data_IF_378444709251
#
_entry.id   IF_378444709251
#
_cell.length_a   1.000
_cell.length_b   1.000
_cell.length_c   1.000
_cell.angle_alpha   90.00
_cell.angle_beta   90.00
_cell.angle_gamma   90.00
#
_symmetry.space_group_name_H-M   'P 1'
#
loop_
_entity.id
_entity.type
_entity.pdbx_description
1 polymer ?
#
# COMPACT_ATOMS: atom_id res chain seq x y z
N UNK A 1 21.31 14.10 -33.79
CA UNK A 1 20.93 14.22 -32.27
C UNK A 1 20.64 12.49 -32.00
N UNK A 2 20.51 11.82 -32.83
CA UNK A 2 20.28 10.63 -32.34
C UNK A 2 21.12 9.89 -31.42
N UNK A 3 22.53 10.03 -32.21
CA UNK A 3 23.74 9.08 -32.01
C UNK A 3 24.17 10.33 -30.65
N UNK A 4 24.70 11.57 -30.26
CA UNK A 4 24.69 12.36 -28.98
C UNK A 4 23.90 11.68 -27.86
N UNK A 5 22.42 11.56 -27.77
CA UNK A 5 21.13 10.93 -27.02
C UNK A 5 21.88 9.87 -26.19
N UNK A 6 22.40 9.00 -26.99
CA UNK A 6 22.85 7.66 -26.68
C UNK A 6 24.24 7.80 -26.27
N UNK A 7 25.05 8.63 -26.65
CA UNK A 7 26.71 8.65 -26.20
C UNK A 7 26.36 9.38 -24.43
N UNK A 8 25.14 10.36 -24.64
CA UNK A 8 24.64 10.73 -23.00
C UNK A 8 24.62 9.52 -21.88
N UNK A 9 23.59 9.07 -22.80
CA UNK A 9 22.53 7.72 -21.79
C UNK A 9 23.50 7.15 -21.87
N UNK A 10 25.07 6.94 -22.32
CA UNK A 10 25.79 5.52 -21.71
C UNK A 10 26.28 5.51 -20.63
N UNK A 11 26.49 6.79 -19.35
CA UNK A 11 27.34 6.58 -18.40
C UNK A 11 26.29 7.84 -17.56
N UNK A 12 25.24 7.60 -16.88
CA UNK A 12 24.47 8.44 -16.68
C UNK A 12 24.44 9.51 -14.73
N UNK A 13 26.06 8.89 -14.74
CA UNK A 13 26.42 8.67 -13.22
C UNK A 13 27.49 9.45 -13.21
N UNK A 14 27.95 10.08 -14.68
CA UNK A 14 28.85 11.49 -14.48
C UNK A 14 28.64 13.05 -13.59
N UNK A 15 29.47 13.86 -14.20
CA UNK A 15 29.29 15.17 -13.75
C UNK A 15 28.70 16.07 -15.03
N UNK A 16 28.19 15.63 -15.74
CA UNK A 16 27.18 16.21 -16.77
C UNK A 16 25.84 16.77 -16.41
N UNK A 17 25.71 17.97 -17.25
CA UNK A 17 24.69 18.70 -17.03
C UNK A 17 23.00 17.94 -16.87
N UNK A 18 23.02 16.63 -17.69
CA UNK A 18 21.89 15.85 -18.19
C UNK A 18 22.15 14.86 -17.11
N UNK A 19 23.35 14.25 -16.36
CA UNK A 19 23.10 13.40 -15.45
C UNK A 19 22.46 13.25 -14.16
N UNK A 20 22.27 12.21 -13.45
CA UNK A 20 21.82 11.88 -12.16
C UNK A 20 22.02 12.67 -11.37
N UNK A 21 21.36 13.54 -10.64
CA UNK A 21 22.08 14.71 -9.59
C UNK A 21 22.07 13.39 -7.97
N UNK A 22 23.27 12.86 -8.33
CA UNK A 22 23.21 11.31 -7.05
C UNK A 22 23.64 11.93 -5.74
N UNK A 23 24.78 13.27 -5.56
CA UNK A 23 24.79 13.72 -4.14
C UNK A 23 23.60 13.81 -3.70
N UNK A 24 22.63 14.75 -4.10
CA UNK A 24 21.38 15.00 -3.38
C UNK A 24 20.33 14.33 -3.41
N UNK A 25 20.97 13.22 -4.13
CA UNK A 25 20.26 11.78 -3.55
C UNK A 25 20.38 11.45 -2.35
N UNK A 26 21.62 11.14 -2.33
CA UNK A 26 22.54 10.41 -1.06
C UNK A 26 21.40 11.36 0.01
N UNK A 27 22.18 12.66 -0.04
CA UNK A 27 21.66 13.75 1.06
C UNK A 27 20.22 13.29 1.25
N UNK A 28 19.11 13.44 0.38
CA UNK A 28 17.74 13.41 0.84
C UNK A 28 17.88 12.31 1.89
N UNK A 29 18.15 10.88 0.64
CA UNK A 29 17.86 10.17 1.12
C UNK A 29 18.59 9.81 2.66
N UNK A 30 19.70 10.29 3.00
CA UNK A 30 20.53 9.91 4.53
C UNK A 30 19.57 10.69 5.59
N UNK A 31 19.38 11.96 4.81
CA UNK A 31 18.46 12.75 6.02
C UNK A 31 17.06 12.66 6.07
N UNK A 32 16.03 11.97 5.27
CA UNK A 32 14.90 11.67 5.00
C UNK A 32 14.87 9.97 6.22
N UNK A 33 15.95 9.41 6.05
CA UNK A 33 15.83 7.86 7.16
C UNK A 33 16.16 8.01 8.52
N UNK A 34 17.16 8.99 8.74
CA UNK A 34 17.24 9.53 9.89
C UNK A 34 15.80 10.02 10.70
N UNK A 35 15.46 11.10 9.81
CA UNK A 35 13.71 11.37 10.18
C UNK A 35 12.74 10.57 10.41
N UNK A 36 12.53 9.60 9.65
CA UNK A 36 11.43 8.71 9.91
C UNK A 36 11.96 7.87 11.16
N UNK A 37 13.69 7.22 11.05
CA UNK A 37 13.76 6.29 12.22
C UNK A 37 13.85 6.63 13.57
N UNK A 38 14.40 8.08 13.85
CA UNK A 38 15.05 9.10 15.26
C UNK A 38 13.54 9.85 15.47
N UNK A 39 12.87 10.43 14.51
CA UNK A 39 11.74 11.40 14.93
C UNK A 39 10.50 11.14 14.69
N UNK A 40 10.06 10.40 13.85
CA UNK A 40 8.79 9.91 13.42
C UNK A 40 8.49 8.18 13.92
N UNK A 41 9.34 7.76 14.50
CA UNK A 41 8.89 6.49 14.89
C UNK A 41 8.08 6.53 16.25
N UNK A 42 7.24 5.81 16.27
CA UNK A 42 5.97 5.82 17.34
C UNK A 42 5.35 7.00 17.53
N UNK A 43 5.81 7.99 16.27
CA UNK A 43 4.68 9.20 16.52
C UNK A 43 3.48 9.15 15.99
N UNK A 44 2.48 8.63 15.66
CA UNK A 44 1.52 8.62 15.20
C UNK A 44 0.57 9.60 15.50
N UNK A 45 -0.05 10.39 14.56
CA UNK A 45 -1.13 11.25 15.03
C UNK A 45 -2.58 10.76 15.56
N UNK A 46 -3.05 11.42 15.92
CA UNK A 46 -4.20 11.09 17.11
C UNK A 46 -5.60 10.83 16.03
N UNK A 47 -6.06 9.76 16.43
CA UNK A 47 -7.04 9.05 15.38
C UNK A 47 -8.57 9.88 16.02
N UNK A 48 -8.62 11.19 14.72
CA UNK A 48 -9.95 11.84 14.56
C UNK A 48 -10.57 11.41 13.43
N UNK A 49 -12.26 11.32 14.01
CA UNK A 49 -12.90 11.45 12.62
C UNK A 49 -12.70 12.14 11.67
N UNK A 50 -12.84 12.27 10.34
CA UNK A 50 -12.22 12.96 8.92
C UNK A 50 -13.66 13.97 8.58
N UNK A 51 -13.68 14.82 7.85
CA UNK A 51 -14.51 15.71 7.24
C UNK A 51 -15.63 14.98 6.79
N UNK A 52 -15.26 13.36 5.92
CA UNK A 52 -16.49 12.51 5.55
C UNK A 52 -17.01 11.45 6.12
N UNK A 53 -16.94 11.56 7.83
CA UNK A 53 -16.94 10.25 8.10
C UNK A 53 -18.36 9.42 8.23
N UNK A 54 -19.40 10.58 8.52
CA UNK A 54 -20.52 10.09 8.43
C UNK A 54 -21.31 10.18 6.64
N UNK A 55 -20.56 10.57 5.74
CA UNK A 55 -21.11 10.50 4.36
C UNK A 55 -20.45 9.30 3.39
N UNK A 56 -21.60 8.37 3.07
CA UNK A 56 -21.41 7.35 1.58
C UNK A 56 -20.95 7.47 0.52
N UNK A 57 -21.08 8.92 0.37
CA UNK A 57 -20.81 9.14 -1.30
C UNK A 57 -20.04 10.58 -0.94
N UNK A 58 -18.83 10.72 -0.73
CA UNK A 58 -18.86 12.30 -0.12
C UNK A 58 -18.18 12.21 -1.71
N UNK A 59 -18.39 13.87 -1.92
CA UNK A 59 -18.02 14.59 -3.44
C UNK A 59 -16.43 15.40 -2.87
N UNK A 60 -15.81 14.91 -3.37
CA UNK A 60 -14.17 16.29 -3.05
C UNK A 60 -14.78 17.18 -3.82
N UNK A 61 -14.08 18.24 -3.60
CA UNK A 61 -14.05 20.06 -3.82
C UNK A 61 -13.36 19.93 -4.63
N UNK A 62 -13.43 20.86 -5.89
CA UNK A 62 -12.69 20.75 -7.25
C UNK A 62 -12.87 22.43 -7.33
N UNK A 63 -11.50 22.76 -7.70
CA UNK A 63 -11.08 24.09 -7.90
C UNK A 63 -11.80 24.74 -9.56
N UNK A 64 -11.64 26.08 -9.68
CA UNK A 64 -12.54 26.14 -10.68
C UNK A 64 -11.80 25.92 -12.01
N UNK A 65 -10.30 25.90 -12.17
CA UNK A 65 -9.78 25.55 -13.27
C UNK A 65 -9.69 23.71 -13.35
N UNK A 66 -9.99 22.91 -12.58
CA UNK A 66 -9.87 21.68 -12.19
C UNK A 66 -11.24 20.81 -12.52
N UNK A 67 -12.51 21.49 -12.59
CA UNK A 67 -13.65 21.30 -12.71
C UNK A 67 -14.06 20.55 -13.98
N UNK A 68 -13.43 21.16 -14.78
CA UNK A 68 -13.66 20.77 -16.11
C UNK A 68 -12.84 18.86 -15.82
N UNK A 69 -11.99 18.61 -15.38
CA UNK A 69 -11.68 17.03 -15.14
C UNK A 69 -12.18 16.51 -14.34
N UNK A 70 -13.26 16.68 -13.22
CA UNK A 70 -14.21 15.81 -12.89
C UNK A 70 -14.90 15.11 -14.04
N UNK A 71 -14.31 13.71 -14.44
CA UNK A 71 -15.42 12.91 -15.39
C UNK A 71 -15.61 11.71 -13.90
N UNK A 72 -16.64 11.27 -14.87
CA UNK A 72 -17.59 10.07 -14.45
C UNK A 72 -16.38 9.04 -14.21
N UNK A 73 -16.64 8.00 -13.48
CA UNK A 73 -15.95 6.72 -12.96
C UNK A 73 -16.33 6.30 -14.23
N UNK A 74 -14.91 5.65 -14.78
CA UNK A 74 -14.97 4.12 -15.75
C UNK A 74 -15.54 2.93 -15.55
N UNK A 75 -16.82 2.86 -15.85
CA UNK A 75 -17.37 1.25 -15.93
C UNK A 75 -16.70 0.54 -16.91
N UNK A 76 -15.70 0.72 -17.95
CA UNK A 76 -15.78 -0.28 -18.80
C UNK A 76 -16.92 0.10 -19.93
N UNK A 77 -15.82 -0.67 -21.20
CA UNK A 77 -16.43 -0.61 -22.49
C UNK A 77 -17.61 -1.18 -23.06
N UNK A 78 -17.89 -1.98 -22.04
CA UNK A 78 -19.10 -3.57 -22.19
C UNK A 78 -20.04 -2.99 -21.13
N UNK A 79 -19.80 -1.89 -20.26
CA UNK A 79 -20.92 -1.45 -19.07
C UNK A 79 -22.65 -1.83 -19.32
N UNK A 80 -22.71 -1.18 -20.76
CA UNK A 80 -24.22 -1.44 -21.09
C UNK A 80 -24.66 -2.46 -21.91
N UNK A 81 -23.49 -3.50 -21.92
CA UNK A 81 -24.24 -4.80 -22.85
C UNK A 81 -25.02 -5.53 -22.04
N UNK A 82 -26.20 -5.61 -22.01
CA UNK A 82 -27.31 -6.53 -21.77
C UNK A 82 -26.97 -7.95 -22.35
N UNK A 83 -26.74 -9.04 -21.10
CA UNK A 83 -25.89 -10.25 -21.63
C UNK A 83 -27.85 -10.80 -21.78
N UNK A 84 -27.82 -11.62 -22.05
CA UNK A 84 -28.85 -12.34 -22.07
C UNK A 84 -28.75 -13.51 -21.18
N UNK A 85 -29.98 -13.63 -19.99
CA UNK A 85 -29.65 -14.60 -18.55
C UNK A 85 -29.30 -15.88 -18.94
N UNK A 86 -29.77 -16.54 -19.90
CA UNK A 86 -29.13 -18.20 -20.60
C UNK A 86 -27.54 -18.30 -20.61
N UNK A 87 -26.65 -16.93 -21.04
CA UNK A 87 -25.57 -16.88 -21.31
C UNK A 87 -24.80 -15.70 -20.06
N UNK A 88 -25.29 -15.98 -19.13
CA UNK A 88 -24.55 -15.32 -17.61
C UNK A 88 -24.16 -15.88 -17.17
N UNK A 89 -24.39 -17.75 -17.24
CA UNK A 89 -23.54 -18.54 -15.94
C UNK A 89 -22.35 -18.46 -16.07
N UNK A 90 -22.01 -18.71 -15.47
CA UNK A 90 -20.41 -18.38 -14.48
C UNK A 90 -20.01 -19.81 -14.63
N UNK A 91 -19.26 -20.39 -15.56
CA UNK A 91 -18.36 -21.92 -15.48
C UNK A 91 -16.93 -21.42 -14.29
N UNK A 92 -17.80 -21.74 -13.03
CA UNK A 92 -16.50 -21.71 -12.35
C UNK A 92 -15.64 -23.13 -12.72
N UNK A 93 -14.62 -22.75 -12.38
CA UNK A 93 -13.17 -23.72 -13.22
C UNK A 93 -13.45 -24.81 -11.82
N UNK A 94 -13.44 -26.10 -11.74
CA UNK A 94 -13.23 -26.77 -10.99
C UNK A 94 -12.11 -26.79 -9.91
N UNK A 95 -12.32 -25.97 -8.99
CA UNK A 95 -11.51 -25.83 -7.87
C UNK A 95 -12.64 -26.61 -7.04
N UNK A 96 -12.17 -28.01 -7.14
CA UNK A 96 -12.20 -29.44 -5.87
C UNK A 96 -12.51 -28.47 -4.63
N UNK A 97 -13.73 -28.96 -4.20
CA UNK A 97 -13.37 -28.49 -3.00
C UNK A 97 -12.82 -29.08 -1.72
N UNK A 98 -11.82 -29.42 -1.70
CA UNK A 98 -10.49 -30.21 -1.76
C UNK A 98 -9.71 -28.83 -0.98
N UNK A 99 -10.15 -28.01 -0.72
CA UNK A 99 -9.73 -26.52 0.01
C UNK A 99 -10.00 -27.45 1.96
N UNK A 100 -8.50 -28.01 2.61
CA UNK A 100 -8.73 -28.47 4.07
C UNK A 100 -9.80 -27.91 4.19
N UNK A 101 -9.96 -28.02 6.03
CA UNK A 101 -10.86 -27.13 7.03
C UNK A 101 -9.84 -26.46 7.52
N UNK A 102 -10.73 -24.80 7.31
CA UNK A 102 -9.65 -23.87 7.53
C UNK A 102 -9.55 -23.43 9.49
N UNK A 103 -8.16 -23.80 9.33
CA UNK A 103 -7.63 -23.55 10.50
C UNK A 103 -7.88 -22.60 11.35
N UNK A 104 -8.85 -23.24 12.87
CA UNK A 104 -8.87 -22.11 13.93
C UNK A 104 -8.07 -20.43 13.93
N UNK A 105 -9.19 -19.55 13.37
CA UNK A 105 -8.27 -18.18 13.76
C UNK A 105 -7.22 -18.35 14.61
N UNK A 106 -5.88 -18.15 15.16
CA UNK A 106 -4.91 -17.62 16.03
C UNK A 106 -5.58 -16.02 16.17
N UNK A 107 -6.05 -16.06 17.33
CA UNK A 107 -6.03 -14.87 17.83
C UNK A 107 -4.62 -14.35 17.46
N UNK A 108 -5.05 -12.30 17.34
CA UNK A 108 -3.53 -11.89 17.22
C UNK A 108 -2.94 -12.02 18.04
N UNK A 109 -1.33 -11.80 17.86
CA UNK A 109 0.04 -11.94 18.78
C UNK A 109 0.24 -10.49 19.24
N UNK A 110 -0.56 -9.99 19.63
CA UNK A 110 -0.90 -8.88 20.67
C UNK A 110 -1.54 -9.63 22.10
N UNK A 111 -1.55 -10.27 22.45
CA UNK A 111 -2.53 -10.88 23.65
C UNK A 111 -1.15 -12.25 23.87
N UNK A 112 -0.24 -12.15 23.69
CA UNK A 112 0.79 -12.78 24.50
C UNK A 112 2.05 -12.17 24.97
N UNK A 113 1.76 -11.36 25.26
CA UNK A 113 2.68 -10.59 26.28
C UNK A 113 1.95 -10.77 27.93
N UNK A 114 2.83 -11.13 28.73
CA UNK A 114 1.82 -11.84 30.06
C UNK A 114 1.34 -13.01 30.61
N UNK A 115 2.32 -14.23 29.80
CA UNK A 115 2.31 -15.30 30.81
C UNK A 115 4.11 -15.67 30.74
N UNK A 116 4.59 -14.87 31.94
CA UNK A 116 5.15 -15.59 32.53
C UNK A 116 7.12 -15.69 31.97
N UNK A 117 7.80 -15.11 31.96
CA UNK A 117 8.95 -15.66 32.17
C UNK A 117 9.37 -15.20 33.69
N UNK A 118 9.52 -16.36 34.35
CA UNK A 118 10.04 -16.40 36.00
C UNK A 118 10.58 -17.48 35.72
N UNK A 119 12.18 -17.73 35.77
CA UNK A 119 12.73 -18.44 36.26
C UNK A 119 12.58 -19.23 37.01
N UNK A 120 13.41 -20.78 36.82
CA UNK A 120 13.88 -22.00 37.80
C UNK A 120 13.63 -21.99 38.90
N UNK A 121 13.76 -23.15 39.58
CA UNK A 121 14.11 -23.75 40.88
C UNK A 121 13.38 -24.88 41.33
N UNK A 122 14.16 -26.28 41.33
CA UNK A 122 13.57 -27.22 42.00
C UNK A 122 12.94 -27.29 43.81
N UNK A 123 12.86 -27.74 44.28
CA UNK A 123 12.43 -29.53 44.53
C UNK A 123 11.36 -29.53 45.44
N UNK A 124 10.65 -30.83 45.97
CA UNK A 124 9.66 -31.58 45.80
C UNK A 124 8.30 -31.66 46.78
N UNK A 125 7.10 -32.11 46.46
CA UNK A 125 6.10 -32.42 47.04
C UNK A 125 6.19 -33.47 48.47
N UNK A 126 5.21 -33.43 49.46
CA UNK A 126 5.53 -33.72 50.85
C UNK A 126 5.86 -34.89 51.06
#
# INVERSE_FOLDING_TARGET
MIFQVAEQLINPFGDDDEDFELNWIIDRHMKVSYLIVDTLLQRTPPLVKDIFYDDESPVLPYTEASAEFKKRTYRGSVANMIVPEEKQTLILPDICSALPPRPPIRPPRSLVIWEGLSYTGMAPSP
#
